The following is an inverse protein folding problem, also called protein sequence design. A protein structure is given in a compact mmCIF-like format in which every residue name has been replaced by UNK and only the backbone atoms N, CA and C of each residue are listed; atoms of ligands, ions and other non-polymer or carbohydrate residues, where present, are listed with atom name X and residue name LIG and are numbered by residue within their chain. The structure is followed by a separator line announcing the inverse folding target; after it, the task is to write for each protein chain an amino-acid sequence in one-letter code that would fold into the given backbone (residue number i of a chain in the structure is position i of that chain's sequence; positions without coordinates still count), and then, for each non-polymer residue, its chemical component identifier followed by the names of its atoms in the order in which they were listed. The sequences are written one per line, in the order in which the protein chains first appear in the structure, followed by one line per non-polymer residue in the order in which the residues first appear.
data_IF_192539278075
#
_entry.id   IF_192539278075
#
_cell.length_a   1.000
_cell.length_b   1.000
_cell.length_c   1.000
_cell.angle_alpha   90.00
_cell.angle_beta   90.00
_cell.angle_gamma   90.00
#
_symmetry.space_group_name_H-M   'P 1'
#
loop_
_entity.id
_entity.type
_entity.pdbx_description
1 polymer ?
#
# COMPACT_ATOMS: atom_id res chain seq x y z
N UNK A 1 29.19 -21.08 -12.20
CA UNK A 1 28.17 -20.39 -11.83
C UNK A 1 27.65 -19.23 -12.14
N UNK A 2 26.95 -19.55 -13.23
CA UNK A 2 26.25 -17.55 -13.96
C UNK A 2 25.42 -16.94 -12.64
N UNK A 3 26.08 -16.02 -12.29
CA UNK A 3 25.51 -14.94 -11.40
C UNK A 3 24.43 -14.32 -12.16
N UNK A 4 23.13 -14.88 -12.25
CA UNK A 4 21.93 -14.54 -12.81
C UNK A 4 22.14 -13.19 -12.04
N UNK A 5 21.53 -12.05 -12.59
CA UNK A 5 21.48 -10.96 -12.11
C UNK A 5 20.05 -11.21 -11.82
N UNK A 6 19.83 -10.59 -10.04
CA UNK A 6 18.57 -10.35 -9.57
C UNK A 6 17.73 -9.78 -10.29
N UNK A 7 16.87 -10.31 -10.85
CA UNK A 7 15.97 -9.28 -11.78
C UNK A 7 14.43 -8.41 -11.04
N UNK A 8 14.41 -8.48 -9.79
CA UNK A 8 13.63 -7.97 -9.10
C UNK A 8 14.21 -6.57 -8.16
N UNK A 9 15.64 -6.83 -7.99
CA UNK A 9 16.36 -5.50 -8.00
C UNK A 9 17.01 -4.53 -8.96
N UNK A 10 16.47 -4.74 -9.95
CA UNK A 10 17.02 -4.61 -11.14
C UNK A 10 15.67 -3.60 -11.65
N UNK A 11 14.58 -3.80 -11.69
CA UNK A 11 13.34 -3.46 -11.88
C UNK A 11 12.60 -3.02 -10.68
N UNK A 12 13.35 -3.30 -9.56
CA UNK A 12 13.29 -1.88 -8.46
C UNK A 12 13.86 -0.92 -8.73
N UNK A 13 15.50 -0.89 -8.85
CA UNK A 13 15.88 0.24 -9.00
C UNK A 13 15.29 1.30 -10.36
N UNK A 14 15.51 -0.01 -11.48
CA UNK A 14 14.30 1.05 -12.48
C UNK A 14 13.45 1.47 -12.36
N UNK A 15 12.62 1.39 -11.79
CA UNK A 15 11.35 2.03 -10.91
C UNK A 15 11.77 3.44 -10.57
N UNK A 16 12.49 3.46 -9.57
CA UNK A 16 13.11 4.42 -9.16
C UNK A 16 14.46 5.64 -9.13
N UNK A 17 15.02 5.06 -10.96
CA UNK A 17 16.08 5.63 -11.36
C UNK A 17 16.13 6.68 -11.56
N UNK A 18 15.16 7.54 -12.08
CA UNK A 18 14.37 9.19 -12.19
C UNK A 18 15.22 10.05 -10.67
N UNK A 19 14.81 9.14 -9.84
CA UNK A 19 15.19 10.15 -8.32
C UNK A 19 16.43 9.59 -7.74
N UNK A 20 16.82 9.14 -8.30
CA UNK A 20 18.65 8.10 -7.34
C UNK A 20 17.92 7.14 -6.40
N UNK A 21 16.55 6.56 -6.44
CA UNK A 21 16.45 5.59 -5.35
C UNK A 21 16.75 3.88 -5.66
N UNK A 22 17.50 3.82 -4.56
CA UNK A 22 18.25 1.96 -5.16
C UNK A 22 17.54 1.35 -3.94
N UNK A 23 17.34 0.03 -3.80
CA UNK A 23 17.58 -1.18 -3.05
C UNK A 23 18.53 -1.28 -2.10
N UNK A 24 18.65 -0.91 -0.99
CA UNK A 24 19.68 -1.27 0.08
C UNK A 24 20.68 -2.97 -0.75
N UNK A 25 21.80 -2.72 -1.00
CA UNK A 25 22.10 -3.68 -1.17
C UNK A 25 22.40 -4.90 0.29
N UNK A 26 22.20 -4.67 1.72
CA UNK A 26 22.10 -5.53 2.69
C UNK A 26 20.88 -6.14 2.78
N UNK A 27 19.88 -5.35 2.29
CA UNK A 27 18.47 -5.90 2.38
C UNK A 27 18.20 -6.78 1.37
N UNK A 28 19.05 -6.71 0.15
CA UNK A 28 18.78 -7.65 -1.30
C UNK A 28 19.66 -8.74 -0.78
N UNK A 29 20.75 -8.71 -0.50
CA UNK A 29 21.64 -10.22 -0.45
C UNK A 29 21.31 -10.61 0.99
N UNK A 30 20.02 -9.84 2.08
CA UNK A 30 19.68 -11.09 3.32
C UNK A 30 18.27 -10.76 3.28
N UNK A 31 17.97 -10.71 2.06
CA UNK A 31 15.89 -10.95 1.77
C UNK A 31 15.51 -10.17 2.88
N UNK A 32 16.20 -8.65 3.46
CA UNK A 32 15.16 -8.06 4.60
C UNK A 32 14.18 -7.40 4.12
N UNK A 33 13.05 -7.36 4.62
CA UNK A 33 12.16 -6.21 4.73
C UNK A 33 12.66 -4.93 5.27
N UNK A 34 12.06 -3.74 4.50
CA UNK A 34 12.77 -2.49 5.00
C UNK A 34 11.71 -1.23 4.13
N UNK A 35 12.16 0.15 4.84
CA UNK A 35 11.85 1.26 3.97
C UNK A 35 12.80 2.31 3.80
N UNK A 36 12.34 2.99 2.72
CA UNK A 36 13.00 3.77 2.01
C UNK A 36 12.47 5.14 2.53
N UNK A 37 12.65 6.25 2.85
CA UNK A 37 12.56 7.54 2.83
C UNK A 37 13.35 8.43 2.12
N UNK A 38 13.08 8.83 1.01
CA UNK A 38 14.07 9.52 0.10
C UNK A 38 13.25 10.49 -1.26
N UNK A 39 13.55 11.49 -1.31
CA UNK A 39 13.20 12.33 -2.75
C UNK A 39 11.45 12.60 -2.80
N UNK A 40 10.52 12.74 -1.61
CA UNK A 40 9.34 12.74 -1.25
C UNK A 40 8.34 11.37 -1.80
N UNK A 41 9.24 10.35 -1.79
CA UNK A 41 8.73 8.74 -1.63
C UNK A 41 9.08 8.28 -0.14
N UNK A 42 7.91 7.49 0.42
CA UNK A 42 7.98 6.24 0.86
C UNK A 42 7.52 5.30 0.70
N UNK A 43 8.27 4.25 0.54
CA UNK A 43 8.57 2.93 -0.14
C UNK A 43 9.31 2.27 1.35
N UNK A 44 8.34 1.32 1.39
CA UNK A 44 7.85 0.02 2.30
C UNK A 44 8.33 -1.21 0.95
N UNK A 45 9.18 -2.05 1.56
CA UNK A 45 9.26 -3.79 0.81
C UNK A 45 9.72 -4.52 1.77
N UNK A 46 9.02 -5.76 1.15
CA UNK A 46 9.96 -7.02 1.43
C UNK A 46 9.78 -8.33 0.44
N UNK A 47 10.99 -9.35 0.97
CA UNK A 47 10.81 -10.56 0.34
C UNK A 47 9.90 -11.55 1.03
N UNK A 48 9.55 -12.62 -0.01
CA UNK A 48 8.56 -13.02 -0.21
C UNK A 48 9.36 -14.68 -0.79
N UNK A 49 8.10 -15.90 -0.46
CA UNK A 49 8.13 -16.89 -1.79
C UNK A 49 6.60 -16.82 -1.62
N UNK A 50 6.22 -17.22 -3.17
CA UNK A 50 4.81 -18.20 -3.51
C UNK A 50 4.97 -19.17 -4.26
N UNK A 51 3.86 -19.66 -4.93
CA UNK A 51 3.84 -20.54 -6.21
C UNK A 51 4.96 -20.22 -7.47
N UNK A 52 4.81 -19.14 -7.67
CA UNK A 52 5.33 -18.40 -8.87
C UNK A 52 7.08 -18.60 -8.80
N UNK A 53 7.08 -18.39 -7.31
CA UNK A 53 8.75 -18.03 -6.92
C UNK A 53 9.11 -16.96 -5.60
N UNK A 54 10.59 -16.90 -5.80
CA UNK A 54 10.77 -15.77 -4.87
C UNK A 54 10.25 -14.72 -6.01
N UNK A 55 10.01 -13.58 -4.91
CA UNK A 55 9.09 -12.18 -5.11
C UNK A 55 9.63 -11.60 -3.98
N UNK A 56 9.48 -10.12 -4.74
CA UNK A 56 9.96 -8.87 -3.65
C UNK A 56 8.57 -7.68 -3.82
N UNK A 57 7.90 -7.99 -2.89
CA UNK A 57 6.39 -6.68 -2.95
C UNK A 57 6.99 -5.43 -2.54
N UNK A 58 6.88 -4.41 -3.20
CA UNK A 58 7.05 -3.17 -2.38
C UNK A 58 5.53 -2.30 -2.32
N UNK A 59 5.37 -1.68 -1.17
CA UNK A 59 4.14 -0.28 -1.39
C UNK A 59 4.88 1.38 -1.68
N UNK A 60 4.56 1.59 -2.49
CA UNK A 60 5.41 3.42 -2.62
C UNK A 60 4.66 4.38 -2.59
N UNK A 61 4.65 5.31 -1.84
CA UNK A 61 3.84 6.66 -1.77
C UNK A 61 4.39 7.99 -2.01
N UNK A 62 4.21 8.87 -2.82
CA UNK A 62 5.04 9.85 -2.88
C UNK A 62 3.82 11.11 -2.86
N UNK A 63 4.14 11.94 -1.93
CA UNK A 63 3.61 13.39 -2.07
C UNK A 63 2.86 14.00 -2.93
N UNK A 64 2.72 13.31 -4.33
CA UNK A 64 2.28 14.53 -5.55
C UNK A 64 2.10 13.36 -6.32
N UNK A 65 1.75 12.02 -6.25
CA UNK A 65 1.50 11.11 -6.81
C UNK A 65 0.72 10.05 -6.23
N UNK A 66 -0.19 8.79 -6.94
CA UNK A 66 -0.84 7.96 -6.56
C UNK A 66 0.01 6.91 -5.94
N UNK A 67 -0.52 6.47 -4.80
CA UNK A 67 0.51 4.96 -4.32
C UNK A 67 0.30 3.79 -5.15
N UNK A 68 1.80 3.24 -5.02
CA UNK A 68 1.46 2.06 -5.82
C UNK A 68 2.09 0.41 -4.73
N UNK A 69 1.52 -0.79 -5.37
CA UNK A 69 1.63 -1.96 -4.70
C UNK A 69 2.11 -2.71 -5.92
N UNK A 70 3.16 -3.03 -5.55
CA UNK A 70 3.82 -4.03 -6.93
C UNK A 70 4.97 -5.15 -6.64
N UNK A 71 4.10 -6.08 -7.10
CA UNK A 71 5.25 -7.58 -6.79
C UNK A 71 6.57 -7.69 -7.70
N UNK A 72 7.55 -8.33 -7.77
CA UNK A 72 8.46 -8.15 -8.58
C UNK A 72 8.80 -9.41 -8.44
N UNK A 73 9.10 -10.99 -9.42
CA UNK A 73 9.39 -11.80 -9.46
C UNK A 73 11.10 -12.49 -9.97
N UNK A 74 11.71 -12.93 -10.07
CA UNK A 74 13.15 -13.27 -9.87
C UNK A 74 13.55 -13.77 -11.77
N UNK A 75 11.92 -13.69 -12.42
CA UNK A 75 12.30 -13.91 -13.70
C UNK A 75 11.98 -12.70 -14.78
N UNK A 76 11.97 -11.68 -13.60
CA UNK A 76 11.48 -9.92 -13.90
C UNK A 76 10.54 -10.30 -14.48
N UNK A 77 9.10 -10.68 -14.01
CA UNK A 77 7.73 -10.14 -14.60
C UNK A 77 7.65 -9.84 -13.36
N UNK A 78 5.84 -8.74 -13.58
CA UNK A 78 5.86 -8.01 -12.55
C UNK A 78 4.32 -8.31 -12.30
N UNK A 79 3.46 -7.85 -11.18
CA UNK A 79 1.91 -7.85 -10.94
C UNK A 79 1.63 -6.44 -10.00
N UNK A 80 0.90 -5.59 -10.39
CA UNK A 80 0.45 -4.47 -9.54
C UNK A 80 -0.68 -5.19 -8.82
N UNK A 81 -0.44 -4.84 -7.59
CA UNK A 81 -1.44 -5.25 -6.61
C UNK A 81 -2.24 -4.37 -6.12
N UNK A 82 -3.60 -4.87 -5.44
CA UNK A 82 -4.40 -3.68 -4.41
C UNK A 82 -3.28 -2.66 -3.71
N UNK A 83 -3.63 -1.26 -4.44
CA UNK A 83 -3.26 -0.36 -3.19
C UNK A 83 -4.41 0.96 -2.54
N UNK A 84 -4.16 1.47 -1.63
CA UNK A 84 -5.38 1.96 -0.91
C UNK A 84 -5.78 3.44 -2.31
N UNK A 85 -6.83 3.53 -2.33
CA UNK A 85 -7.32 4.54 -2.75
C UNK A 85 -7.16 5.80 -1.97
N UNK A 86 -7.14 6.83 -2.33
CA UNK A 86 -7.06 7.98 -1.98
C UNK A 86 -7.87 9.14 -1.54
N UNK A 87 -8.69 8.91 -3.06
CA UNK A 87 -10.02 9.76 -3.42
C UNK A 87 -11.20 8.70 -3.78
N UNK A 88 -12.18 9.25 -3.18
CA UNK A 88 -13.36 8.53 -3.51
C UNK A 88 -14.34 9.65 -4.48
N UNK A 89 -14.76 8.80 -5.23
CA UNK A 89 -15.82 9.75 -6.36
C UNK A 89 -17.38 10.37 -5.57
N UNK A 90 -17.54 11.37 -6.18
CA UNK A 90 -18.84 11.60 -5.06
C UNK A 90 -19.74 11.68 -6.33
N UNK A 91 -21.01 11.75 -5.94
CA UNK A 91 -22.62 11.90 -6.87
C UNK A 91 -23.06 12.76 -5.96
N UNK A 92 -24.06 13.71 -6.64
CA UNK A 92 -25.38 14.45 -6.73
C UNK A 92 -26.54 13.43 -6.46
N UNK A 93 -26.63 12.23 -6.56
CA UNK A 93 -27.33 11.20 -6.29
C UNK A 93 -27.32 10.73 -4.29
N UNK A 94 -27.93 11.17 -3.53
CA UNK A 94 -27.94 10.77 -1.91
C UNK A 94 -27.94 8.91 -1.88
N UNK A 95 -28.81 8.17 -2.38
CA UNK A 95 -28.14 7.04 -2.58
C UNK A 95 -26.70 6.46 -3.16
N UNK A 96 -26.61 6.88 -4.29
CA UNK A 96 -25.20 6.76 -5.44
C UNK A 96 -24.19 7.28 -4.45
N UNK A 97 -24.31 8.10 -3.92
CA UNK A 97 -23.29 8.89 -2.81
C UNK A 97 -22.48 7.64 -1.99
N UNK A 98 -23.63 7.48 -1.13
CA UNK A 98 -23.67 6.53 -0.08
C UNK A 98 -23.23 5.23 -0.87
N UNK A 99 -23.92 4.55 -1.93
CA UNK A 99 -22.92 3.42 -2.06
C UNK A 99 -21.44 3.53 -2.60
N UNK A 100 -21.22 4.57 -3.12
CA UNK A 100 -19.57 5.12 -3.66
C UNK A 100 -18.92 5.49 -2.12
N UNK A 101 -19.25 5.65 -1.56
CA UNK A 101 -18.96 6.32 -0.11
C UNK A 101 -18.36 4.64 0.87
N UNK A 102 -19.49 3.52 0.70
CA UNK A 102 -18.86 1.88 1.31
C UNK A 102 -18.24 1.63 0.32
N UNK A 103 -17.85 1.59 -1.08
CA UNK A 103 -16.93 1.07 -1.53
C UNK A 103 -15.77 1.48 -1.61
N UNK A 104 -15.54 2.67 -1.21
CA UNK A 104 -14.16 3.15 -1.48
C UNK A 104 -13.83 2.74 0.03
N UNK A 105 -14.52 2.89 1.78
CA UNK A 105 -13.85 1.81 3.02
C UNK A 105 -14.08 0.71 2.69
N UNK A 106 -14.47 0.06 1.82
CA UNK A 106 -14.39 -1.30 2.13
C UNK A 106 -12.96 -2.10 1.17
N UNK A 107 -13.46 -1.39 -0.10
CA UNK A 107 -11.80 -1.45 -0.24
C UNK A 107 -10.72 -0.86 0.31
N UNK A 108 -10.70 -0.27 0.92
CA UNK A 108 -9.36 0.66 1.88
C UNK A 108 -8.98 -0.47 3.17
N UNK A 109 -10.41 -0.92 4.03
CA UNK A 109 -10.26 -1.76 4.85
C UNK A 109 -9.48 -3.22 4.09
N UNK A 110 -10.12 -3.86 3.18
CA UNK A 110 -9.52 -4.87 2.23
C UNK A 110 -8.26 -4.77 1.97
N UNK A 111 -7.74 -3.81 1.79
CA UNK A 111 -6.06 -3.58 1.32
C UNK A 111 -5.64 -3.28 2.52
N UNK A 112 -5.98 -2.77 3.73
CA UNK A 112 -5.40 -2.57 4.97
C UNK A 112 -5.27 -4.05 5.12
N UNK A 113 -6.17 -5.09 5.26
CA UNK A 113 -5.95 -6.64 5.99
C UNK A 113 -5.28 -7.20 4.92
N UNK A 114 -4.70 -6.62 3.54
CA UNK A 114 -3.75 -7.39 2.93
C UNK A 114 -2.48 -7.13 2.67
N UNK A 115 -2.26 -6.05 3.27
CA UNK A 115 -0.92 -5.71 3.89
C UNK A 115 -0.44 -5.83 5.11
N UNK A 116 -1.25 -5.88 6.31
CA UNK A 116 -1.12 -6.41 7.66
C UNK A 116 -0.74 -7.89 6.93
N UNK A 117 -1.49 -8.82 6.45
CA UNK A 117 -1.03 -9.93 6.19
C UNK A 117 0.31 -10.09 5.79
N UNK A 118 0.73 -9.47 4.89
CA UNK A 118 1.21 -9.67 4.23
C UNK A 118 3.07 -8.95 5.08
N UNK A 119 2.89 -8.42 6.32
CA UNK A 119 3.97 -8.04 7.03
C UNK A 119 4.03 -6.89 7.05
N UNK A 120 3.23 -5.83 6.36
CA UNK A 120 3.31 -4.60 5.49
C UNK A 120 3.02 -3.37 7.25
N UNK A 121 2.40 -4.49 8.34
CA UNK A 121 1.90 -3.75 9.50
C UNK A 121 2.78 -4.29 11.02
N UNK A 122 2.38 -2.64 11.81
CA UNK A 122 3.00 -2.40 13.06
C UNK A 122 4.12 -3.10 13.89
N UNK A 123 5.60 -2.50 13.66
CA UNK A 123 6.90 -2.44 14.20
C UNK A 123 6.89 -1.18 14.05
N UNK A 124 6.34 0.14 14.47
CA UNK A 124 6.49 1.40 14.48
C UNK A 124 6.87 2.09 13.43
N UNK A 125 6.77 1.36 11.79
CA UNK A 125 7.34 2.76 11.00
C UNK A 125 6.23 2.15 9.60
N UNK A 126 4.94 2.32 10.01
CA UNK A 126 3.90 2.27 9.61
C UNK A 126 3.85 3.19 8.20
N UNK A 127 2.82 2.71 7.01
CA UNK A 127 2.87 3.94 5.94
C UNK A 127 2.14 4.72 5.88
N UNK A 128 2.25 6.07 5.67
CA UNK A 128 1.40 6.98 5.63
C UNK A 128 -0.10 6.80 5.25
N UNK A 129 -0.37 6.02 4.17
CA UNK A 129 -1.68 5.90 3.66
C UNK A 129 -2.74 4.89 4.82
N UNK A 130 -1.97 3.99 5.37
CA UNK A 130 -2.05 3.26 6.51
C UNK A 130 -2.14 3.58 8.02
N UNK A 131 -1.04 4.91 8.27
CA UNK A 131 -2.31 5.69 9.20
C UNK A 131 -3.04 6.60 9.03
N UNK A 132 -3.17 7.00 7.91
CA UNK A 132 -4.55 7.78 7.39
C UNK A 132 -5.72 7.30 7.15
N UNK A 133 -5.69 5.63 6.65
CA UNK A 133 -6.92 4.81 6.41
C UNK A 133 -7.28 4.71 8.07
N UNK A 134 -6.18 4.41 8.65
CA UNK A 134 -6.51 4.08 10.21
C UNK A 134 -7.07 4.81 11.07
N UNK A 135 -6.71 6.31 10.87
CA UNK A 135 -7.29 7.23 11.48
C UNK A 135 -8.88 7.84 10.75
N UNK A 136 -8.71 7.82 9.58
CA UNK A 136 -10.04 7.98 8.95
C UNK A 136 -11.31 6.54 9.56
N UNK A 137 -10.95 5.63 9.67
CA UNK A 137 -11.76 4.39 10.06
C UNK A 137 -11.88 4.29 10.98
N UNK A 138 -11.26 4.85 12.18
CA UNK A 138 -11.30 5.21 13.85
C UNK A 138 -12.59 6.27 13.89
N UNK A 139 -11.87 7.48 12.72
CA UNK A 139 -12.55 8.58 12.44
C UNK A 139 -14.25 8.20 11.95
N UNK A 140 -14.45 7.40 11.21
CA UNK A 140 -15.79 6.57 10.54
C UNK A 140 -16.60 6.09 11.89
N UNK A 141 -16.52 5.46 12.63
CA UNK A 141 -17.10 5.20 14.07
C UNK A 141 -17.71 6.53 14.60
N UNK A 142 -16.84 7.75 15.02
CA UNK A 142 -16.98 9.02 15.41
C UNK A 142 -18.20 9.68 14.43
N UNK A 143 -18.06 9.16 13.19
CA UNK A 143 -19.31 9.99 11.85
C UNK A 143 -20.10 9.75 12.31
N UNK A 144 -19.67 8.26 12.17
CA UNK A 144 -21.35 7.49 12.18
C UNK A 144 -22.41 7.38 13.39
N UNK A 145 -21.69 7.88 14.65
CA UNK A 145 -22.27 8.60 15.99
C UNK A 145 -22.98 9.96 15.88
N UNK A 146 -21.90 10.75 15.25
CA UNK A 146 -22.48 12.03 14.90
C UNK A 146 -24.06 12.10 14.10
N UNK A 147 -23.76 11.77 12.70
CA UNK A 147 -24.80 10.95 12.00
C UNK A 147 -25.81 10.38 12.35
N UNK A 148 -26.11 9.39 13.16
CA UNK A 148 -27.27 8.92 13.73
C UNK A 148 -27.54 10.12 15.35
N UNK A 149 -28.40 11.00 14.79
CA UNK A 149 -29.01 11.70 15.63
C UNK A 149 -29.21 10.91 16.37
N UNK A 150 -29.76 11.84 17.69
CA UNK A 150 -30.66 10.61 19.17
C UNK A 150 -32.28 10.85 18.61
N UNK A 151 -32.71 9.51 18.15
CA UNK A 151 -33.76 8.65 17.64
C UNK A 151 -34.99 9.49 18.85
N UNK A 152 -36.53 9.80 18.11
CA UNK A 152 -36.95 10.93 18.49
C UNK A 152 -37.19 9.95 19.70
N UNK A 153 -37.74 11.12 20.67
CA UNK A 153 -38.64 9.90 21.80
C UNK A 153 -40.40 10.07 21.61
N UNK A 154 -40.86 9.14 20.81
CA UNK A 154 -42.47 8.99 21.68
C UNK A 154 -42.73 8.29 23.06
#
# INVERSE_FOLDING_TARGET
MSSSVDQRIVNFNRSFETWGIELPREAAENQQRGKIVESGWTIWYLFGRDEAGDYLDYCASHRMTNDRHVRLYADGSSKGLNSYRSIRRISNDPEEDRQLENEFWEHNERVSRELESKGFGLEGDEHPSTIINRVLTSSRESYRRVTKGPGSKD
#
